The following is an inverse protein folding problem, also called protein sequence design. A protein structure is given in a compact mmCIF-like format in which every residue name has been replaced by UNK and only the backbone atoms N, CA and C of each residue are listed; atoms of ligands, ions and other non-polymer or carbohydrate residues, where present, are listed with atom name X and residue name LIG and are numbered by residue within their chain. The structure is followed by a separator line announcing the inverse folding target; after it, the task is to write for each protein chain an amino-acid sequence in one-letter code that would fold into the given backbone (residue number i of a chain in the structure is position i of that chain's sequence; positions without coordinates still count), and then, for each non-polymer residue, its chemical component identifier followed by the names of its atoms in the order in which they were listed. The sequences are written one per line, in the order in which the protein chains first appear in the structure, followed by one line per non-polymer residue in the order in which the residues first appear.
data_IF_091633110906
#
_entry.id   IF_091633110906
#
_cell.length_a   1.000
_cell.length_b   1.000
_cell.length_c   1.000
_cell.angle_alpha   90.00
_cell.angle_beta   90.00
_cell.angle_gamma   90.00
#
_symmetry.space_group_name_H-M   'P 1'
#
loop_
_entity.id
_entity.type
_entity.pdbx_description
1 polymer ?
#
# COMPACT_ATOMS: atom_id res chain seq x y z
N UNK A 1 -12.17 -17.74 -27.03
CA UNK A 1 -13.55 -17.14 -27.08
C UNK A 1 -13.24 -15.64 -25.90
N UNK A 2 -13.66 -14.64 -25.99
CA UNK A 2 -12.88 -13.52 -25.42
C UNK A 2 -14.05 -12.71 -25.12
N UNK A 3 -13.98 -13.00 -23.70
CA UNK A 3 -15.35 -12.17 -22.70
C UNK A 3 -15.60 -10.90 -23.17
N UNK A 4 -16.66 -10.54 -23.33
CA UNK A 4 -17.45 -8.99 -23.68
C UNK A 4 -17.16 -8.27 -22.93
N UNK A 5 -16.21 -7.18 -23.30
CA UNK A 5 -15.88 -5.88 -22.57
C UNK A 5 -17.29 -5.34 -22.07
N UNK A 6 -17.91 -5.57 -20.91
CA UNK A 6 -19.09 -4.62 -20.51
C UNK A 6 -18.62 -3.54 -20.35
N UNK A 7 -18.42 -2.69 -21.47
CA UNK A 7 -18.49 -1.03 -21.63
C UNK A 7 -19.83 -0.50 -20.44
N UNK A 8 -18.85 -0.39 -19.08
CA UNK A 8 -20.04 0.23 -17.69
C UNK A 8 -20.07 1.75 -18.76
N UNK A 9 -21.36 2.09 -18.97
CA UNK A 9 -22.05 3.12 -19.01
C UNK A 9 -23.55 2.87 -20.27
N UNK A 10 -24.01 1.83 -20.32
CA UNK A 10 -25.25 2.01 -21.06
C UNK A 10 -26.11 2.92 -20.21
N UNK A 11 -26.77 3.14 -20.89
CA UNK A 11 -28.20 4.16 -19.72
C UNK A 11 -28.77 4.06 -19.01
N UNK A 12 -29.39 2.51 -19.11
CA UNK A 12 -29.98 1.53 -18.54
C UNK A 12 -29.59 0.80 -17.45
N UNK A 13 -28.07 0.89 -17.55
CA UNK A 13 -27.16 0.44 -16.28
C UNK A 13 -27.36 1.80 -15.72
N UNK A 14 -26.88 2.72 -15.87
CA UNK A 14 -26.89 3.73 -14.67
C UNK A 14 -27.95 4.21 -13.97
N UNK A 15 -29.67 4.22 -14.94
CA UNK A 15 -30.91 4.41 -14.12
C UNK A 15 -31.02 3.01 -13.15
N UNK A 16 -30.94 2.39 -13.59
CA UNK A 16 -30.70 0.91 -12.33
C UNK A 16 -29.63 1.31 -11.23
N UNK A 17 -28.68 1.66 -11.20
CA UNK A 17 -27.61 2.01 -10.46
C UNK A 17 -28.03 3.13 -9.87
N UNK A 18 -28.88 4.38 -10.34
CA UNK A 18 -29.24 5.24 -9.90
C UNK A 18 -30.29 4.94 -8.57
N UNK A 19 -31.21 3.97 -9.75
CA UNK A 19 -32.85 3.49 -8.75
C UNK A 19 -32.09 2.97 -7.17
N UNK A 20 -30.66 1.87 -7.80
CA UNK A 20 -30.58 1.02 -6.19
C UNK A 20 -29.96 1.89 -5.14
N UNK A 21 -29.24 3.00 -5.76
CA UNK A 21 -28.29 3.63 -4.69
C UNK A 21 -29.03 4.79 -4.27
N UNK A 22 -30.84 5.10 -4.41
CA UNK A 22 -31.43 5.97 -4.53
C UNK A 22 -30.26 7.51 -4.31
N UNK A 23 -29.63 7.74 -5.72
CA UNK A 23 -28.62 8.45 -5.67
C UNK A 23 -27.84 9.36 -4.55
N UNK A 24 -27.68 8.21 -3.41
CA UNK A 24 -26.58 8.60 -2.35
C UNK A 24 -25.55 8.37 -2.27
N UNK A 25 -25.06 7.58 -3.47
CA UNK A 25 -23.68 7.45 -4.28
C UNK A 25 -23.55 8.58 -4.74
N UNK A 26 -22.22 9.60 -4.77
CA UNK A 26 -21.65 10.89 -5.70
C UNK A 26 -20.91 10.47 -6.21
N UNK A 27 -20.13 11.20 -7.31
CA UNK A 27 -19.28 11.01 -8.58
C UNK A 27 -18.28 10.46 -7.84
N UNK A 28 -17.99 8.82 -8.65
CA UNK A 28 -17.00 8.08 -8.23
C UNK A 28 -15.58 8.59 -7.93
N UNK A 29 -14.99 8.30 -7.07
CA UNK A 29 -13.77 9.21 -6.52
C UNK A 29 -12.87 9.20 -7.54
N UNK A 30 -12.78 10.80 -7.74
CA UNK A 30 -11.47 10.82 -8.35
C UNK A 30 -10.17 9.69 -8.68
N UNK A 31 -10.20 9.78 -10.18
CA UNK A 31 -8.95 8.91 -9.65
C UNK A 31 -7.70 9.38 -9.06
N UNK A 32 -7.04 8.74 -7.96
CA UNK A 32 -6.25 9.36 -7.52
C UNK A 32 -5.11 9.08 -7.84
N UNK A 33 -4.28 10.47 -8.16
CA UNK A 33 -3.18 10.48 -9.36
C UNK A 33 -2.15 11.02 -7.92
N UNK A 34 -1.41 9.56 -7.37
CA UNK A 34 -0.70 9.44 -6.53
C UNK A 34 0.78 9.92 -7.02
N UNK A 35 0.67 11.11 -6.61
CA UNK A 35 2.57 11.60 -7.42
C UNK A 35 3.29 10.50 -6.91
N UNK A 36 3.83 9.99 -7.45
CA UNK A 36 5.34 9.03 -7.77
C UNK A 36 5.82 9.64 -6.97
N UNK A 37 6.09 9.35 -5.97
CA UNK A 37 6.85 9.78 -4.95
C UNK A 37 8.60 9.37 -5.19
N UNK A 38 9.41 10.30 -5.05
CA UNK A 38 10.60 10.22 -5.99
C UNK A 38 11.17 8.82 -4.62
N UNK A 39 12.10 7.99 -5.52
CA UNK A 39 12.61 6.81 -4.31
C UNK A 39 13.78 7.53 -3.64
N UNK A 40 14.62 7.02 -2.59
CA UNK A 40 15.47 7.50 -1.50
C UNK A 40 16.53 7.06 -2.68
N UNK A 41 17.32 8.41 -2.70
CA UNK A 41 18.50 8.29 -3.44
C UNK A 41 19.56 7.39 -2.88
N UNK A 42 19.66 7.47 -1.48
CA UNK A 42 20.98 7.43 -0.65
C UNK A 42 20.88 5.32 -0.91
N UNK A 43 21.66 4.93 -1.44
CA UNK A 43 21.77 3.42 -1.76
C UNK A 43 22.14 2.55 -0.62
N UNK A 44 22.62 3.12 0.85
CA UNK A 44 22.25 2.46 1.88
C UNK A 44 20.84 2.21 2.63
N UNK A 45 19.75 3.29 2.28
CA UNK A 45 18.60 3.30 3.08
C UNK A 45 17.72 1.66 2.60
N UNK A 46 17.19 1.01 3.45
CA UNK A 46 16.86 -0.27 3.67
C UNK A 46 17.41 -1.51 3.04
N UNK A 47 18.97 -1.26 3.99
CA UNK A 47 19.92 -1.95 3.96
C UNK A 47 19.19 -2.98 5.05
N UNK A 48 19.59 -4.38 5.04
CA UNK A 48 19.66 -5.28 6.25
C UNK A 48 20.51 -4.86 7.42
N UNK A 49 20.27 -5.17 8.58
CA UNK A 49 20.17 -4.57 9.79
C UNK A 49 21.39 -5.78 10.45
N UNK A 50 22.44 -6.36 9.84
CA UNK A 50 23.25 -7.35 9.86
C UNK A 50 24.31 -6.57 10.40
N UNK A 51 24.47 -5.90 12.19
CA UNK A 51 25.28 -5.25 12.63
C UNK A 51 25.16 -4.05 13.05
N UNK A 52 26.42 -3.41 12.67
CA UNK A 52 26.58 -2.05 13.00
C UNK A 52 25.51 -1.24 12.02
N UNK A 53 25.50 0.14 12.22
CA UNK A 53 25.43 0.99 11.25
C UNK A 53 25.94 1.20 10.34
N UNK A 54 25.58 1.25 8.54
CA UNK A 54 26.24 1.44 7.50
C UNK A 54 26.85 2.82 7.47
N UNK A 55 25.80 3.77 8.10
CA UNK A 55 26.37 5.23 8.21
C UNK A 55 25.67 5.84 9.24
N UNK A 56 26.30 7.01 9.87
CA UNK A 56 25.86 8.16 10.42
C UNK A 56 24.22 8.19 10.25
N UNK A 57 23.83 8.55 11.62
CA UNK A 57 22.35 9.26 11.39
C UNK A 57 21.40 8.04 10.81
N UNK A 58 21.84 6.83 10.83
CA UNK A 58 20.66 5.85 10.17
C UNK A 58 19.77 5.28 11.06
N UNK A 59 18.71 4.86 10.84
CA UNK A 59 17.65 4.20 11.68
C UNK A 59 17.56 2.79 11.97
N UNK A 60 17.48 2.09 12.99
CA UNK A 60 17.23 0.91 12.84
C UNK A 60 15.51 0.61 12.65
N UNK A 61 14.62 -0.20 11.85
CA UNK A 61 13.84 -0.31 11.80
C UNK A 61 13.47 -1.80 12.24
N UNK A 62 13.04 -2.12 13.46
CA UNK A 62 12.71 -3.56 13.51
C UNK A 62 11.62 -4.20 12.73
N UNK A 63 11.72 -5.13 12.26
CA UNK A 63 10.52 -5.99 11.30
C UNK A 63 9.67 -6.73 12.14
N UNK A 64 8.62 -7.04 11.82
CA UNK A 64 7.04 -7.06 11.92
C UNK A 64 7.51 -9.03 12.78
N UNK A 65 6.70 -9.43 13.36
CA UNK A 65 6.55 -10.46 14.33
C UNK A 65 6.11 -11.63 13.35
N UNK A 66 5.95 -11.69 11.95
CA UNK A 66 5.56 -12.23 11.24
C UNK A 66 7.36 -12.93 10.52
N UNK A 67 8.12 -12.23 11.21
CA UNK A 67 9.36 -12.72 9.77
C UNK A 67 10.23 -12.03 9.36
N UNK A 68 9.16 -10.70 8.93
CA UNK A 68 10.15 -9.62 8.37
C UNK A 68 11.73 -9.02 9.15
N UNK A 69 12.52 -9.06 8.43
CA UNK A 69 13.93 -8.73 8.65
C UNK A 69 13.74 -7.09 9.01
N UNK A 70 14.90 -7.07 9.95
CA UNK A 70 15.33 -5.54 10.73
C UNK A 70 15.86 -4.88 9.44
N UNK A 71 16.04 -3.76 9.15
CA UNK A 71 16.61 -2.94 8.38
C UNK A 71 17.13 -1.55 8.85
N UNK A 72 18.20 -1.51 8.10
CA UNK A 72 18.44 0.60 8.41
C UNK A 72 17.78 1.59 7.75
N UNK A 73 17.19 2.49 7.69
CA UNK A 73 16.82 3.38 6.62
C UNK A 73 17.20 4.69 7.55
N UNK A 74 17.28 5.71 6.30
CA UNK A 74 17.52 7.23 6.27
C UNK A 74 16.40 7.75 7.11
N UNK A 75 17.37 8.70 8.25
CA UNK A 75 15.72 9.58 8.92
C UNK A 75 15.17 10.12 8.33
N UNK A 76 13.76 10.40 8.90
CA UNK A 76 12.64 11.13 8.12
C UNK A 76 11.60 10.37 7.75
N UNK A 77 11.58 10.26 6.80
CA UNK A 77 10.68 9.87 5.24
C UNK A 77 10.90 8.11 5.37
N UNK A 78 12.16 7.62 5.06
CA UNK A 78 12.16 6.20 4.99
C UNK A 78 12.41 5.73 6.02
N UNK A 79 12.36 5.48 7.48
CA UNK A 79 12.30 5.30 8.49
C UNK A 79 10.82 5.34 8.81
N UNK A 80 10.36 6.38 8.96
CA UNK A 80 8.25 6.38 9.34
C UNK A 80 7.94 5.16 7.88
N UNK A 81 8.21 5.07 6.57
CA UNK A 81 7.67 4.24 5.91
C UNK A 81 7.87 2.97 6.37
N UNK A 82 9.23 2.38 6.53
CA UNK A 82 9.65 1.57 7.37
C UNK A 82 8.94 0.63 8.45
N UNK A 83 8.30 1.46 9.33
CA UNK A 83 7.58 1.75 10.58
C UNK A 83 6.52 0.98 9.99
N UNK A 84 5.78 1.86 9.62
CA UNK A 84 4.06 1.59 8.77
C UNK A 84 4.36 0.25 8.19
N UNK A 85 5.25 -0.21 7.50
CA UNK A 85 5.58 -1.19 6.48
C UNK A 85 5.41 -2.76 8.28
N UNK A 86 6.18 -2.19 8.72
CA UNK A 86 6.39 -3.23 10.06
C UNK A 86 4.97 -3.78 10.48
N UNK A 87 4.47 -2.46 10.85
CA UNK A 87 2.89 -2.33 11.62
C UNK A 87 1.86 -3.05 10.78
N UNK A 88 1.68 -2.97 9.55
CA UNK A 88 0.75 -3.62 8.40
C UNK A 88 1.03 -5.16 8.10
N UNK A 89 1.88 -5.84 8.27
CA UNK A 89 2.45 -6.71 8.51
C UNK A 89 2.16 -7.34 9.84
N UNK A 90 2.08 -6.54 10.71
CA UNK A 90 1.79 -7.16 11.99
C UNK A 90 0.14 -7.36 12.37
N UNK A 91 -0.45 -6.63 11.38
CA UNK A 91 -1.89 -7.14 11.35
C UNK A 91 -1.89 -8.52 11.05
N UNK A 92 -2.98 -8.95 11.81
CA UNK A 92 -2.91 -10.95 11.14
C UNK A 92 -4.55 -10.59 10.18
N UNK A 93 -4.24 -11.11 8.84
CA UNK A 93 -4.84 -10.81 7.85
C UNK A 93 -5.94 -12.38 7.72
N UNK A 94 -7.24 -12.09 8.16
CA UNK A 94 -7.91 -12.80 8.17
C UNK A 94 -8.02 -14.47 7.12
N UNK A 95 -7.38 -15.28 7.40
CA UNK A 95 -7.18 -16.06 6.72
C UNK A 95 -7.93 -16.34 5.75
N UNK A 96 -7.58 -16.90 4.18
CA UNK A 96 -9.45 -17.22 3.81
C UNK A 96 -9.53 -18.54 4.06
N UNK A 97 -11.13 -17.89 4.08
CA UNK A 97 -11.43 -19.44 4.86
C UNK A 97 -11.26 -20.44 3.97
N UNK A 98 -11.81 -22.46 4.18
CA UNK A 98 -11.18 -23.42 3.90
C UNK A 98 -11.75 -23.36 2.71
N UNK A 99 -11.25 -23.69 1.72
CA UNK A 99 -11.71 -24.31 -0.02
C UNK A 99 -11.91 -25.09 0.25
#
# INVERSE_FOLDING_TARGET
MSRPSLGEGSPGQQAAHRAFTQGLVGPGRPDAHTTVIAPCANPLCATPAIGAAPAEGMVRVTGSRDGARTHWYCDGRCAAIGHARAELRAIPVRGKGPR
#
